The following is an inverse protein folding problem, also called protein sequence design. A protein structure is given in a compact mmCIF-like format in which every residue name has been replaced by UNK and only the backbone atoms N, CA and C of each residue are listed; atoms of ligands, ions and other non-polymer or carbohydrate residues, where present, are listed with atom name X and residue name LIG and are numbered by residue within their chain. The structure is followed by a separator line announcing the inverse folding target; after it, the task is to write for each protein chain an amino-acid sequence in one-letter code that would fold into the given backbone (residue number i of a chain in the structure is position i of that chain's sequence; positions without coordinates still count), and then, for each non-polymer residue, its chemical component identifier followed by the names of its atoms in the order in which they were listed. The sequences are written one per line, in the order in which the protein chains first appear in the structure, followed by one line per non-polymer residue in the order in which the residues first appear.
data_IF_393868245490
#
_entry.id   IF_393868245490
#
_cell.length_a   1.000
_cell.length_b   1.000
_cell.length_c   1.000
_cell.angle_alpha   90.00
_cell.angle_beta   90.00
_cell.angle_gamma   90.00
#
_symmetry.space_group_name_H-M   'P 1'
#
loop_
_entity.id
_entity.type
_entity.pdbx_description
1 polymer ?
#
# COMPACT_ATOMS: atom_id res chain seq x y z
N UNK A 1 -0.25 13.48 3.58
CA UNK A 1 -1.18 14.30 2.21
C UNK A 1 -0.73 13.79 1.20
N UNK A 2 0.45 14.07 0.70
CA UNK A 2 1.34 13.59 -0.75
C UNK A 2 1.14 12.06 -0.77
N UNK A 3 1.57 11.08 -0.13
CA UNK A 3 1.66 9.92 0.52
C UNK A 3 0.53 9.38 0.18
N UNK A 4 -0.67 9.38 0.76
CA UNK A 4 -1.91 9.01 0.95
C UNK A 4 -2.58 9.28 -0.30
N UNK A 5 -2.48 10.40 -1.20
CA UNK A 5 -3.32 10.78 -2.79
C UNK A 5 -2.90 9.89 -3.46
N UNK A 6 -1.45 9.45 -3.48
CA UNK A 6 -0.65 9.11 -4.56
C UNK A 6 -1.15 7.39 -4.25
N UNK A 7 -1.23 7.27 -2.87
CA UNK A 7 -1.33 5.36 -2.70
C UNK A 7 -2.93 5.42 -3.60
N UNK A 8 -3.55 5.90 -2.75
CA UNK A 8 -5.36 6.35 -3.38
C UNK A 8 -5.68 5.84 -4.85
N UNK A 9 -4.59 6.48 -5.52
CA UNK A 9 -4.51 6.53 -6.91
C UNK A 9 -3.64 5.19 -7.23
N UNK A 10 -3.04 4.96 -6.69
CA UNK A 10 -2.09 3.42 -6.98
C UNK A 10 -3.52 2.37 -6.81
N UNK A 11 -3.99 2.17 -5.84
CA UNK A 11 -4.97 1.23 -5.64
C UNK A 11 -5.84 1.20 -6.47
N UNK A 12 -6.64 2.83 -6.79
CA UNK A 12 -7.50 2.42 -7.76
C UNK A 12 -7.23 2.36 -9.40
N UNK A 13 -5.86 2.75 -9.41
CA UNK A 13 -5.41 1.88 -10.52
C UNK A 13 -5.53 0.44 -10.23
N UNK A 14 -5.27 -0.27 -9.55
CA UNK A 14 -4.87 -2.08 -9.12
C UNK A 14 -6.78 -2.36 -9.61
N UNK A 15 -7.74 -1.68 -8.78
CA UNK A 15 -8.89 -1.67 -9.13
C UNK A 15 -9.41 -2.26 -10.56
N UNK A 16 -8.79 -1.14 -11.23
CA UNK A 16 -9.75 -1.63 -12.63
C UNK A 16 -8.94 -2.82 -13.46
N UNK A 17 -7.82 -2.98 -13.18
CA UNK A 17 -7.69 -3.79 -13.54
C UNK A 17 -8.27 -5.65 -13.21
N UNK A 18 -8.64 -5.52 -11.89
CA UNK A 18 -9.40 -6.43 -11.57
C UNK A 18 -10.92 -6.46 -11.93
N UNK A 19 -11.42 -5.31 -11.87
CA UNK A 19 -12.76 -5.07 -12.30
C UNK A 19 -12.70 -5.51 -14.13
N UNK A 20 -11.42 -5.20 -15.12
CA UNK A 20 -12.11 -5.11 -16.39
C UNK A 20 -12.62 -6.72 -16.95
N UNK A 21 -11.86 -7.89 -16.31
CA UNK A 21 -12.79 -9.42 -16.96
C UNK A 21 -13.96 -8.88 -16.20
N UNK A 22 -14.84 -8.58 -15.16
CA UNK A 22 -16.10 -8.46 -14.46
C UNK A 22 -16.61 -7.81 -15.50
N UNK A 23 -16.15 -6.54 -15.97
CA UNK A 23 -17.15 -5.33 -17.20
C UNK A 23 -16.21 -4.47 -17.34
N UNK A 24 -16.34 -5.12 -18.80
CA UNK A 24 -15.75 -3.81 -19.72
C UNK A 24 -16.17 -2.66 -19.97
N UNK A 25 -15.51 -1.71 -19.25
CA UNK A 25 -15.83 -0.37 -18.79
C UNK A 25 -14.64 0.88 -19.28
N UNK A 26 -14.68 2.02 -19.63
CA UNK A 26 -13.72 2.73 -20.02
C UNK A 26 -13.07 3.31 -18.67
N UNK A 27 -12.41 3.22 -19.00
CA UNK A 27 -11.11 3.29 -17.68
C UNK A 27 -11.44 4.56 -17.16
N UNK A 28 -11.58 5.89 -17.59
CA UNK A 28 -11.87 7.31 -17.52
C UNK A 28 -13.04 6.89 -16.12
N UNK A 29 -14.29 7.03 -17.02
CA UNK A 29 -15.53 6.33 -16.21
C UNK A 29 -15.26 6.15 -15.20
N UNK A 30 -14.48 4.56 -14.62
CA UNK A 30 -14.68 3.29 -13.76
C UNK A 30 -13.53 4.29 -12.95
N UNK A 31 -12.56 5.08 -12.96
CA UNK A 31 -11.63 5.74 -12.42
C UNK A 31 -12.40 6.89 -11.30
N UNK A 32 -13.47 7.79 -12.20
CA UNK A 32 -14.18 8.79 -12.19
C UNK A 32 -15.24 8.09 -11.13
N UNK A 33 -16.10 7.28 -11.75
CA UNK A 33 -16.92 6.81 -11.00
C UNK A 33 -16.72 6.26 -9.42
N UNK A 34 -15.14 5.72 -9.17
CA UNK A 34 -14.92 5.32 -8.29
C UNK A 34 -14.62 5.74 -7.24
N UNK A 35 -13.78 7.13 -7.89
CA UNK A 35 -13.35 8.24 -6.81
C UNK A 35 -14.94 9.10 -6.64
N UNK A 36 -16.10 9.08 -7.23
CA UNK A 36 -17.14 9.44 -6.74
C UNK A 36 -17.84 9.16 -5.04
N UNK A 37 -17.89 7.42 -5.64
CA UNK A 37 -18.14 6.40 -4.64
C UNK A 37 -17.60 6.57 -3.17
N UNK A 38 -16.20 6.85 -3.30
CA UNK A 38 -15.66 6.84 -2.58
C UNK A 38 -15.29 8.13 -1.51
N UNK A 39 -15.58 9.35 -2.16
CA UNK A 39 -16.04 10.86 -1.79
C UNK A 39 -17.08 10.94 -1.03
N UNK A 40 -18.17 10.27 -1.78
CA UNK A 40 -19.45 9.99 -1.02
C UNK A 40 -19.43 9.25 -0.08
N UNK A 41 -19.02 7.92 0.30
CA UNK A 41 -18.86 6.99 1.27
C UNK A 41 -18.39 7.94 2.96
N UNK A 42 -16.90 8.57 2.13
CA UNK A 42 -16.20 9.41 3.51
C UNK A 42 -16.83 10.79 3.57
N UNK A 43 -17.54 11.27 2.88
CA UNK A 43 -19.03 12.69 3.24
C UNK A 43 -19.37 11.78 4.29
N UNK A 44 -20.48 11.21 3.97
CA UNK A 44 -21.41 10.10 4.77
C UNK A 44 -20.14 9.70 5.88
N UNK A 45 -19.34 9.73 6.45
CA UNK A 45 -19.10 9.90 7.74
C UNK A 45 -19.25 8.35 7.87
N UNK A 46 -19.06 7.62 6.85
CA UNK A 46 -19.19 5.76 7.57
C UNK A 46 -17.50 5.69 7.76
N UNK A 47 -17.37 5.89 9.46
CA UNK A 47 -16.35 5.51 9.82
C UNK A 47 -15.94 3.98 9.68
N UNK A 48 -15.00 3.37 8.99
CA UNK A 48 -15.19 1.83 9.02
C UNK A 48 -15.16 1.62 10.41
N UNK A 49 -15.66 0.38 11.30
CA UNK A 49 -15.21 0.09 12.53
C UNK A 49 -14.15 -1.01 11.96
N UNK A 50 -13.16 -0.81 13.31
CA UNK A 50 -11.90 -1.72 13.29
C UNK A 50 -12.95 -3.15 12.75
N UNK A 51 -13.53 -3.55 13.50
CA UNK A 51 -14.16 -4.88 13.38
C UNK A 51 -14.64 -5.27 11.81
N UNK A 52 -15.15 -3.97 11.10
CA UNK A 52 -15.49 -3.94 9.72
C UNK A 52 -14.35 -4.82 8.72
N UNK A 53 -13.31 -3.33 8.89
CA UNK A 53 -11.46 -3.83 8.56
C UNK A 53 -11.41 -5.14 8.72
N UNK A 54 -11.43 -5.52 9.95
CA UNK A 54 -11.15 -6.98 10.28
C UNK A 54 -11.47 -7.99 9.69
N UNK A 55 -12.54 -7.67 9.57
CA UNK A 55 -13.73 -9.02 8.51
C UNK A 55 -13.03 -9.27 7.45
N UNK A 56 -12.52 -7.75 6.51
CA UNK A 56 -12.58 -7.43 5.65
C UNK A 56 -10.81 -8.00 5.11
N UNK A 57 -9.71 -8.10 6.23
CA UNK A 57 -8.96 -8.53 6.00
C UNK A 57 -8.64 -10.19 6.03
N UNK A 58 -9.84 -10.26 7.03
CA UNK A 58 -9.89 -12.01 6.92
C UNK A 58 -10.11 -12.77 5.69
N UNK A 59 -10.86 -11.85 4.97
CA UNK A 59 -11.74 -12.38 3.78
C UNK A 59 -10.65 -12.30 2.58
N UNK A 60 -9.86 -11.05 2.87
CA UNK A 60 -8.40 -10.80 1.94
C UNK A 60 -7.46 -12.12 1.81
N UNK A 61 -7.40 -12.65 3.01
CA UNK A 61 -6.14 -13.63 3.76
C UNK A 61 -6.91 -14.60 2.94
N UNK A 62 -7.76 -14.90 3.07
CA UNK A 62 -8.42 -16.19 2.83
C UNK A 62 -8.59 -16.48 1.43
N UNK A 63 -8.55 -15.53 0.69
CA UNK A 63 -8.48 -15.45 -1.04
C UNK A 63 -7.09 -15.35 -1.27
N UNK A 64 -5.79 -14.92 -1.05
CA UNK A 64 -4.37 -15.30 -0.59
C UNK A 64 -4.06 -16.54 -0.74
N UNK A 65 -5.03 -16.83 0.69
CA UNK A 65 -4.24 -18.80 0.93
C UNK A 65 -4.81 -19.50 0.26
N UNK A 66 -6.19 -19.33 -0.44
CA UNK A 66 -6.86 -20.20 -1.39
C UNK A 66 -6.13 -20.34 -2.82
N UNK A 67 -5.71 -19.08 -3.12
CA UNK A 67 -4.65 -18.60 -4.59
C UNK A 67 -3.33 -19.98 -3.80
N UNK A 68 -2.93 -19.87 -2.72
CA UNK A 68 -1.64 -20.57 -2.60
C UNK A 68 -2.06 -22.08 -2.75
N UNK A 69 -3.08 -22.59 -2.11
CA UNK A 69 -3.22 -23.94 -1.87
C UNK A 69 -3.65 -24.64 -3.09
N UNK A 70 -4.15 -23.40 -4.20
CA UNK A 70 -4.17 -23.96 -5.58
C UNK A 70 -3.24 -24.24 -6.48
N UNK A 71 -2.56 -23.33 -6.37
CA UNK A 71 -1.03 -22.95 -7.03
C UNK A 71 -0.10 -23.49 -6.51
N UNK A 72 0.34 -23.91 -5.50
CA UNK A 72 1.71 -24.84 -4.59
C UNK A 72 1.72 -26.01 -5.28
N UNK A 73 0.15 -26.92 -6.02
CA UNK A 73 0.38 -28.03 -6.23
C UNK A 73 0.56 -28.38 -7.77
N UNK A 74 0.59 -27.45 -8.93
CA UNK A 74 0.85 -26.68 -9.93
C UNK A 74 1.75 -26.05 -10.41
N UNK A 75 2.90 -25.73 -9.22
CA UNK A 75 4.00 -25.42 -9.25
C UNK A 75 5.38 -25.81 -9.80
N UNK A 76 5.49 -25.41 -11.33
CA UNK A 76 6.44 -25.97 -12.33
C UNK A 76 8.22 -25.82 -11.66
N UNK A 77 8.88 -26.62 -10.95
CA UNK A 77 10.05 -26.52 -10.80
C UNK A 77 11.03 -27.68 -11.86
N UNK A 78 11.07 -27.36 -13.16
CA UNK A 78 11.99 -27.71 -13.84
C UNK A 78 12.83 -26.87 -14.24
N UNK A 79 14.01 -27.35 -14.80
CA UNK A 79 15.37 -26.28 -14.73
C UNK A 79 14.82 -25.06 -15.95
N UNK A 80 14.25 -25.35 -16.85
CA UNK A 80 13.99 -24.01 -17.82
C UNK A 80 13.20 -22.77 -16.26
N UNK A 81 12.36 -23.22 -15.80
CA UNK A 81 11.97 -22.15 -14.99
C UNK A 81 12.22 -21.64 -13.96
N UNK A 82 13.36 -22.72 -13.65
CA UNK A 82 13.96 -22.18 -12.25
C UNK A 82 15.41 -21.55 -12.93
N UNK A 83 16.05 -21.60 -14.17
CA UNK A 83 17.11 -20.80 -14.93
C UNK A 83 15.91 -19.65 -15.20
N UNK A 84 14.83 -19.41 -15.46
CA UNK A 84 14.40 -17.88 -16.21
C UNK A 84 14.03 -17.11 -14.79
N UNK A 85 13.68 -17.53 -13.25
CA UNK A 85 13.87 -16.67 -12.13
C UNK A 85 15.16 -16.49 -11.40
N UNK A 86 16.39 -17.33 -11.58
CA UNK A 86 17.27 -17.15 -11.32
C UNK A 86 17.95 -15.74 -11.34
N UNK A 87 17.99 -15.03 -9.93
CA UNK A 87 19.05 -14.26 -10.42
C UNK A 87 20.65 -14.31 -10.22
N UNK A 88 21.14 -13.89 -11.40
CA UNK A 88 22.76 -13.87 -11.75
C UNK A 88 22.82 -12.26 -10.61
N UNK A 89 24.41 -12.87 -10.52
CA UNK A 89 24.87 -11.09 -9.69
C UNK A 89 25.80 -10.50 -10.62
N UNK A 90 25.15 -10.32 -12.05
CA UNK A 90 25.56 -9.28 -12.84
C UNK A 90 24.83 -8.11 -12.72
N UNK A 91 25.65 -7.13 -12.45
CA UNK A 91 25.14 -5.76 -12.51
C UNK A 91 23.72 -4.98 -12.78
N UNK A 92 23.16 -5.71 -14.14
CA UNK A 92 21.91 -5.40 -14.66
C UNK A 92 20.75 -6.47 -13.67
N UNK A 93 20.95 -7.63 -13.24
CA UNK A 93 20.09 -8.25 -12.77
C UNK A 93 20.26 -7.77 -10.83
N UNK A 94 21.32 -7.15 -11.12
CA UNK A 94 20.83 -7.05 -9.65
C UNK A 94 20.25 -5.29 -9.28
N UNK A 95 20.47 -4.58 -10.35
CA UNK A 95 19.92 -3.29 -10.48
C UNK A 95 18.35 -3.40 -10.52
N UNK A 96 18.30 -4.36 -11.15
CA UNK A 96 16.70 -4.84 -11.33
C UNK A 96 16.23 -5.50 -10.04
N UNK A 97 16.41 -6.16 -9.14
CA UNK A 97 16.33 -6.38 -7.82
C UNK A 97 16.03 -5.11 -6.68
N UNK A 98 17.04 -4.42 -6.82
CA UNK A 98 17.09 -3.23 -6.35
C UNK A 98 15.21 -2.29 -6.71
N UNK A 99 15.14 -2.03 -8.45
CA UNK A 99 14.07 -1.43 -8.71
C UNK A 99 13.44 -1.96 -8.03
N UNK A 100 13.13 -3.46 -8.07
CA UNK A 100 11.69 -4.18 -7.83
C UNK A 100 11.35 -4.32 -6.38
N UNK A 101 12.23 -3.72 -5.86
CA UNK A 101 12.23 -3.95 -3.80
C UNK A 101 11.96 -2.65 -3.89
N UNK A 102 12.13 -1.41 -4.67
CA UNK A 102 11.66 -0.42 -4.07
C UNK A 102 9.87 -0.35 -4.89
N UNK A 103 9.75 -1.03 -5.94
CA UNK A 103 8.32 -0.52 -6.02
C UNK A 103 7.44 -2.05 -4.75
N UNK A 104 7.90 -2.95 -4.46
CA UNK A 104 7.56 -3.51 -3.74
C UNK A 104 7.34 -3.49 -2.21
N UNK A 105 8.75 -2.25 -1.73
CA UNK A 105 8.55 -1.17 -0.97
C UNK A 105 6.82 -1.01 -0.66
N UNK A 106 6.05 -0.44 -1.41
CA UNK A 106 4.68 -0.08 -2.24
C UNK A 106 3.96 -1.06 -0.93
N UNK A 107 4.22 -2.40 -1.40
CA UNK A 107 3.01 -3.23 -0.81
C UNK A 107 3.21 -3.47 1.08
N UNK A 108 4.13 -3.34 0.86
CA UNK A 108 4.31 -2.75 2.96
C UNK A 108 4.05 -1.49 3.17
N UNK A 109 3.79 -0.57 2.77
CA UNK A 109 3.21 0.60 2.81
C UNK A 109 1.87 0.30 3.98
N UNK A 110 1.51 1.07 4.86
CA UNK A 110 -0.27 0.49 5.98
C UNK A 110 0.48 0.68 6.96
N UNK A 111 1.68 -0.38 7.74
CA UNK A 111 1.97 -0.49 9.17
C UNK A 111 1.90 1.01 9.98
N UNK A 112 2.30 1.96 9.27
CA UNK A 112 2.64 3.48 10.37
C UNK A 112 1.07 4.14 9.72
N UNK A 113 0.18 3.45 9.60
CA UNK A 113 -1.15 4.03 9.75
C UNK A 113 -1.85 3.11 11.05
N UNK A 114 -1.21 2.25 11.47
CA UNK A 114 -1.51 1.66 13.04
C UNK A 114 -1.62 2.19 14.35
N UNK A 115 -0.68 3.50 14.08
CA UNK A 115 0.04 4.59 15.37
C UNK A 115 -1.93 5.58 15.12
N UNK A 116 -2.54 5.81 14.36
CA UNK A 116 -3.58 6.49 14.24
C UNK A 116 -4.95 5.69 15.05
N UNK A 117 -4.28 4.74 15.51
CA UNK A 117 -5.53 3.70 16.28
C UNK A 117 -4.80 3.35 18.08
N UNK A 118 -3.47 3.70 17.95
CA UNK A 118 -3.32 3.80 18.99
C UNK A 118 -3.71 3.92 20.22
N UNK A 119 -4.97 4.90 20.43
CA UNK A 119 -5.48 5.45 21.45
C UNK A 119 -6.92 4.03 22.09
N UNK A 120 -7.13 3.32 21.09
CA UNK A 120 -8.06 2.19 21.15
C UNK A 120 -7.35 0.93 21.93
N UNK A 121 -6.41 0.96 21.68
CA UNK A 121 -5.64 -0.68 21.88
C UNK A 121 -4.72 -0.42 23.64
N UNK A 122 -5.10 -1.28 24.11
CA UNK A 122 -4.95 -2.00 25.84
C UNK A 122 -3.70 -2.16 25.68
N UNK A 123 -3.30 -1.51 26.92
CA UNK A 123 -2.15 -1.09 27.13
C UNK A 123 -0.84 -1.32 25.55
N UNK A 124 -0.74 0.24 25.21
CA UNK A 124 -0.45 0.76 23.66
C UNK A 124 1.23 -0.11 23.26
N UNK A 125 2.00 0.63 24.25
CA UNK A 125 3.36 0.78 24.74
C UNK A 125 3.97 -0.88 24.67
N UNK A 126 3.29 -2.28 25.09
CA UNK A 126 3.49 -2.99 24.48
C UNK A 126 2.86 -3.89 23.59
N UNK A 127 1.42 -3.81 23.05
CA UNK A 127 0.66 -4.35 21.99
C UNK A 127 1.09 -3.53 20.65
N UNK A 128 1.08 -2.77 20.58
CA UNK A 128 1.77 -1.96 19.44
C UNK A 128 3.11 -2.35 18.96
N UNK A 129 3.88 -2.32 19.09
CA UNK A 129 5.00 -2.46 18.54
C UNK A 129 5.39 -4.03 18.57
N UNK A 130 4.50 -4.85 19.50
CA UNK A 130 4.42 -6.49 19.02
C UNK A 130 3.42 -6.80 17.45
N UNK A 131 2.27 -6.30 17.57
CA UNK A 131 1.64 -6.09 16.38
C UNK A 131 2.20 -5.87 15.23
N UNK A 132 3.25 -4.41 15.26
CA UNK A 132 4.10 -4.25 14.30
C UNK A 132 4.98 -5.22 13.50
N UNK A 133 5.77 -6.05 14.39
CA UNK A 133 6.38 -6.39 13.77
C UNK A 133 5.79 -7.93 13.70
N UNK A 134 4.67 -8.72 14.25
CA UNK A 134 4.11 -9.63 14.12
C UNK A 134 3.63 -9.41 12.57
N UNK A 135 2.75 -8.43 12.14
CA UNK A 135 1.93 -7.99 10.91
C UNK A 135 3.30 -8.36 9.71
N UNK A 136 4.06 -6.90 10.28
CA UNK A 136 5.43 -7.40 9.09
C UNK A 136 5.93 -8.19 9.00
N UNK A 137 6.37 -9.68 9.55
CA UNK A 137 6.94 -11.24 9.62
C UNK A 137 5.34 -11.90 8.55
N UNK A 138 4.19 -11.84 9.14
CA UNK A 138 3.38 -12.60 8.34
C UNK A 138 2.91 -12.12 7.10
N UNK A 139 2.90 -11.24 6.80
CA UNK A 139 2.69 -10.12 5.39
C UNK A 139 4.20 -10.67 5.06
N UNK A 140 5.25 -10.40 4.88
CA UNK A 140 6.06 -10.86 4.23
C UNK A 140 6.31 -12.06 4.04
N UNK A 141 6.29 -12.93 5.06
CA UNK A 141 6.26 -14.45 4.42
C UNK A 141 4.81 -15.28 3.43
N UNK A 142 3.93 -14.44 3.75
CA UNK A 142 2.82 -14.71 2.57
C UNK A 142 2.79 -14.04 1.25
N UNK A 143 3.53 -12.61 0.82
CA UNK A 143 3.76 -11.98 0.02
C UNK A 143 4.78 -12.81 -1.28
N UNK A 144 5.95 -13.57 -0.20
CA UNK A 144 6.92 -14.41 -0.31
C UNK A 144 6.47 -15.77 -1.09
N UNK A 145 5.53 -16.24 -0.27
CA UNK A 145 4.98 -17.26 -0.70
C UNK A 145 3.83 -17.53 -1.77
N UNK A 146 3.42 -15.93 -2.06
CA UNK A 146 2.48 -16.03 -3.14
C UNK A 146 3.06 -15.50 -4.55
N UNK A 147 3.86 -14.49 -4.27
CA UNK A 147 4.68 -14.07 -5.60
C UNK A 147 6.07 -15.20 -5.74
N UNK A 148 6.06 -16.32 -4.78
CA UNK A 148 6.75 -17.65 -5.53
C UNK A 148 6.07 -18.48 -6.42
N UNK A 149 4.83 -18.92 -5.81
CA UNK A 149 4.27 -19.46 -6.35
C UNK A 149 3.31 -19.17 -8.01
N UNK A 150 3.22 -17.63 -7.76
CA UNK A 150 2.78 -17.23 -9.13
C UNK A 150 3.92 -17.44 -9.94
N UNK A 151 5.38 -16.90 -9.61
CA UNK A 151 6.00 -17.20 -10.68
C UNK A 151 6.67 -18.74 -11.39
N UNK A 152 6.43 -19.24 -10.61
CA UNK A 152 6.45 -21.26 -10.44
C UNK A 152 5.31 -21.55 -11.38
N UNK A 153 3.97 -21.03 -11.28
CA UNK A 153 2.72 -21.31 -12.23
C UNK A 153 2.79 -21.03 -13.55
N UNK A 154 3.30 -19.48 -13.31
CA UNK A 154 3.09 -18.59 -14.66
C UNK A 154 4.51 -18.14 -14.99
N UNK A 155 4.95 -17.84 -16.85
CA UNK A 155 6.16 -17.12 -16.32
C UNK A 155 6.07 -15.44 -16.30
N UNK A 156 7.05 -14.91 -15.48
CA UNK A 156 6.78 -13.26 -15.30
C UNK A 156 6.61 -12.80 -16.53
N UNK A 157 6.65 -13.04 -17.61
CA UNK A 157 6.38 -11.93 -18.92
C UNK A 157 4.74 -12.07 -18.69
N UNK A 158 3.95 -13.22 -18.50
CA UNK A 158 3.07 -13.34 -18.64
C UNK A 158 1.53 -12.60 -17.66
N UNK A 159 2.78 -12.46 -16.40
CA UNK A 159 2.51 -11.72 -15.42
C UNK A 159 2.74 -10.28 -15.20
N UNK A 160 3.58 -9.92 -15.86
CA UNK A 160 3.81 -8.47 -16.21
C UNK A 160 2.43 -7.86 -16.90
N UNK A 161 1.99 -8.45 -17.88
CA UNK A 161 1.19 -7.97 -18.85
C UNK A 161 -0.55 -8.31 -18.04
N UNK A 162 -0.70 -8.95 -17.31
CA UNK A 162 -1.85 -9.62 -17.06
C UNK A 162 -2.32 -8.55 -15.89
N UNK A 163 -3.79 -7.59 -15.74
CA UNK A 163 -4.35 -6.83 -14.85
C UNK A 163 -4.73 -7.39 -13.66
N UNK A 164 -4.69 -9.03 -13.88
CA UNK A 164 -5.54 -9.16 -12.50
C UNK A 164 -4.60 -10.81 -12.38
N UNK A 165 -3.53 -10.54 -12.11
CA UNK A 165 -2.56 -11.43 -11.84
C UNK A 165 -2.50 -12.51 -11.11
N UNK A 166 -3.35 -12.72 -10.15
CA UNK A 166 -3.72 -13.76 -9.06
C UNK A 166 -5.22 -14.06 -9.28
N UNK A 167 -6.14 -14.32 -10.49
CA UNK A 167 -7.17 -14.47 -10.83
C UNK A 167 -6.96 -15.53 -12.25
N UNK A 168 -5.42 -14.92 -12.78
CA UNK A 168 -4.88 -14.96 -13.89
C UNK A 168 -4.22 -17.09 -13.27
N UNK A 169 -3.30 -16.66 -11.89
CA UNK A 169 -2.57 -17.88 -11.74
C UNK A 169 -3.24 -18.63 -11.16
N UNK A 170 -4.74 -18.29 -10.38
CA UNK A 170 -5.32 -19.29 -9.94
C UNK A 170 -6.14 -19.77 -10.99
N UNK A 171 -6.81 -19.56 -12.24
CA UNK A 171 -7.06 -19.93 -13.52
C UNK A 171 -6.71 -21.09 -13.76
N UNK A 172 -4.99 -20.71 -13.94
CA UNK A 172 -4.15 -21.70 -14.87
C UNK A 172 -3.60 -22.91 -14.10
N UNK A 173 -3.59 -22.69 -12.72
CA UNK A 173 -3.60 -23.72 -11.43
C UNK A 173 -4.58 -24.44 -11.69
N UNK A 174 -5.74 -24.19 -12.27
CA UNK A 174 -6.95 -25.12 -12.41
C UNK A 174 -8.33 -24.67 -11.27
N UNK A 175 -8.20 -23.55 -10.37
CA UNK A 175 -9.04 -22.95 -9.66
C UNK A 175 -10.36 -22.95 -10.00
N UNK A 176 -11.35 -23.52 -9.41
CA UNK A 176 -12.89 -23.00 -9.72
C UNK A 176 -13.11 -21.63 -9.34
N UNK A 177 -13.87 -20.78 -10.78
CA UNK A 177 -14.49 -19.79 -10.56
C UNK A 177 -13.11 -18.19 -10.13
N UNK A 178 -12.43 -18.02 -11.39
CA UNK A 178 -11.48 -17.13 -10.61
C UNK A 178 -12.00 -15.64 -10.61
N UNK A 179 -12.93 -15.83 -10.94
CA UNK A 179 -14.11 -14.08 -10.71
C UNK A 179 -14.22 -14.15 -8.99
N UNK A 180 -13.84 -14.89 -8.31
CA UNK A 180 -14.32 -14.54 -7.56
C UNK A 180 -12.91 -14.38 -6.40
N UNK A 181 -11.49 -14.64 -7.00
CA UNK A 181 -10.43 -13.85 -6.57
C UNK A 181 -10.82 -12.39 -6.92
N UNK A 182 -11.27 -12.04 -8.24
CA UNK A 182 -11.65 -10.40 -8.64
C UNK A 182 -12.47 -9.74 -7.82
N UNK A 183 -13.00 -10.44 -7.43
CA UNK A 183 -14.40 -9.76 -6.25
C UNK A 183 -14.04 -9.88 -4.80
N UNK A 184 -12.77 -10.74 -4.33
CA UNK A 184 -12.35 -10.16 -3.34
C UNK A 184 -10.87 -9.21 -3.44
N UNK A 185 -10.49 -9.43 -4.28
CA UNK A 185 -9.62 -7.59 -4.73
C UNK A 185 -9.69 -6.56 -5.15
N UNK A 186 -11.20 -6.50 -5.55
CA UNK A 186 -11.80 -5.58 -5.63
C UNK A 186 -12.49 -4.78 -4.53
N UNK A 187 -12.87 -6.00 -3.03
CA UNK A 187 -13.56 -5.64 -2.09
C UNK A 187 -12.21 -4.89 -1.42
N UNK A 188 -11.12 -5.35 -1.55
CA UNK A 188 -9.67 -4.90 -0.82
C UNK A 188 -9.06 -3.61 -0.93
N UNK A 189 -9.68 -3.43 -2.42
CA UNK A 189 -8.85 -1.73 -2.55
C UNK A 189 -9.97 -1.15 -2.42
N UNK A 190 -11.03 -1.21 -2.58
CA UNK A 190 -12.03 -0.47 -2.82
C UNK A 190 -11.41 0.07 -0.87
N UNK A 191 -11.61 -0.69 0.07
CA UNK A 191 -11.06 -0.50 1.19
C UNK A 191 -10.34 0.11 1.29
N UNK A 192 -8.86 -0.09 1.06
CA UNK A 192 -7.44 0.28 0.85
C UNK A 192 -7.74 2.55 0.49
N UNK A 193 -8.22 1.78 -0.80
CA UNK A 193 -8.69 3.29 -0.88
C UNK A 193 -9.81 4.08 -0.70
N UNK A 194 -10.39 3.70 0.06
CA UNK A 194 -11.35 4.61 0.97
C UNK A 194 -9.86 5.06 2.58
N UNK A 195 -9.94 4.23 3.29
CA UNK A 195 -8.99 4.38 4.27
C UNK A 195 -7.96 5.47 3.46
N UNK A 196 -6.97 5.68 2.69
CA UNK A 196 -6.10 6.51 2.37
C UNK A 196 -7.10 8.09 1.50
N UNK A 197 -7.98 7.82 0.95
CA UNK A 197 -8.47 9.13 0.79
C UNK A 197 -8.81 9.55 2.39
N UNK A 198 -9.74 8.89 3.52
CA UNK A 198 -10.16 9.55 4.49
C UNK A 198 -8.75 9.89 5.50
N UNK A 199 -7.37 9.38 5.11
CA UNK A 199 -6.36 10.11 5.80
C UNK A 199 -5.85 11.12 4.89
N UNK A 200 -5.89 11.24 3.72
CA UNK A 200 -5.46 12.55 3.00
C UNK A 200 -6.41 13.82 3.23
N UNK A 201 -7.75 13.72 3.67
CA UNK A 201 -8.44 14.31 3.65
C UNK A 201 -8.35 15.15 4.81
N UNK A 202 -8.04 14.14 6.00
CA UNK A 202 -7.86 14.68 7.39
C UNK A 202 -6.94 15.27 7.63
N UNK A 203 -5.73 15.38 6.50
CA UNK A 203 -4.61 16.00 6.40
C UNK A 203 -4.05 17.13 5.87
N UNK A 204 -5.08 17.35 5.05
CA UNK A 204 -5.90 18.76 4.30
C UNK A 204 -6.57 19.59 5.46
N UNK A 205 -7.50 19.06 5.92
CA UNK A 205 -8.14 19.69 6.79
C UNK A 205 -7.47 20.17 8.10
N UNK A 206 -6.59 19.60 8.66
CA UNK A 206 -5.57 19.81 9.60
C UNK A 206 -4.59 21.30 9.15
N UNK A 207 -3.99 21.00 7.90
CA UNK A 207 -3.64 21.45 7.09
C UNK A 207 -3.90 23.59 7.26
N UNK A 208 -5.40 23.24 6.77
CA UNK A 208 -5.82 24.35 6.53
C UNK A 208 -6.31 25.28 7.55
N UNK A 209 -6.29 24.07 8.83
CA UNK A 209 -6.67 24.75 10.69
C UNK A 209 -5.36 25.48 11.03
N UNK A 210 -3.97 25.12 10.30
CA UNK A 210 -3.06 25.65 10.75
C UNK A 210 -2.75 26.91 9.85
N UNK A 211 -3.73 27.46 8.91
CA UNK A 211 -3.68 28.38 7.97
C UNK A 211 -2.54 28.32 6.73
N UNK A 212 -1.92 27.03 6.92
CA UNK A 212 -1.01 26.67 5.32
C UNK A 212 -1.84 26.52 4.58
N UNK A 213 -3.12 26.45 4.08
CA UNK A 213 -3.75 25.80 3.13
C UNK A 213 -5.34 26.81 3.27
N UNK A 214 -6.06 27.27 2.35
CA UNK A 214 -7.01 28.07 2.45
C UNK A 214 -7.98 27.97 3.13
N UNK A 215 -8.43 28.55 3.58
CA UNK A 215 -9.72 28.42 4.76
C UNK A 215 -10.55 27.49 4.70
N UNK A 216 -11.35 27.96 3.12
CA UNK A 216 -12.42 27.11 2.48
C UNK A 216 -12.03 25.21 3.31
N UNK A 217 -11.37 25.12 3.21
CA UNK A 217 -10.92 23.94 3.35
C UNK A 217 -10.90 23.07 4.80
N UNK A 218 -10.83 24.23 6.03
CA UNK A 218 -11.29 23.70 7.06
C UNK A 218 -12.55 24.03 7.39
N UNK A 219 -13.28 23.94 6.77
CA UNK A 219 -14.65 23.74 7.10
C UNK A 219 -15.23 21.91 7.11
N UNK A 220 -15.95 21.61 8.20
CA UNK A 220 -16.57 20.40 8.36
C UNK A 220 -18.86 20.51 8.23
N UNK A 221 -18.46 19.49 7.81
CA UNK A 221 -20.24 19.11 7.48
C UNK A 221 -20.88 18.91 9.07
N UNK A 222 -21.63 20.14 9.58
CA UNK A 222 -22.33 19.98 10.50
C UNK A 222 -23.10 18.51 11.19
N UNK A 223 -23.83 17.77 10.47
CA UNK A 223 -24.07 16.60 10.62
C UNK A 223 -22.76 15.49 10.24
N UNK A 224 -22.24 15.29 9.99
CA UNK A 224 -20.90 14.08 10.08
C UNK A 224 -20.09 14.81 10.11
N UNK A 225 -19.66 15.42 10.67
CA UNK A 225 -18.34 16.38 11.58
C UNK A 225 -16.98 15.86 10.34
N UNK A 226 -17.25 15.72 9.25
CA UNK A 226 -16.32 15.44 7.72
C UNK A 226 -15.70 16.84 7.03
N UNK A 227 -14.66 16.66 6.31
CA UNK A 227 -14.38 17.93 6.49
C UNK A 227 -14.54 17.86 4.61
N UNK A 228 -15.63 18.02 3.85
CA UNK A 228 -16.33 17.51 3.09
C UNK A 228 -15.36 18.31 1.86
N UNK A 229 -15.24 19.81 1.79
CA UNK A 229 -14.41 20.50 0.67
C UNK A 229 -13.05 19.61 0.86
N UNK A 230 -12.51 19.46 1.86
CA UNK A 230 -11.09 18.33 1.73
C UNK A 230 -11.42 16.98 1.17
N UNK A 231 -12.29 16.40 1.51
CA UNK A 231 -12.29 15.30 0.16
C UNK A 231 -12.55 15.36 -0.54
N UNK A 232 -13.44 16.29 -1.63
CA UNK A 232 -13.31 16.58 -2.52
C UNK A 232 -12.04 16.84 -3.36
N UNK A 233 -11.39 17.85 -2.42
CA UNK A 233 -10.06 18.04 -2.87
C UNK A 233 -8.55 16.95 -3.54
N UNK A 234 -8.71 15.94 -2.34
CA UNK A 234 -8.51 15.03 -2.29
C UNK A 234 -8.45 13.49 -3.32
N UNK A 235 -10.08 13.31 -3.36
CA UNK A 235 -10.67 12.78 -4.72
C UNK A 235 -10.22 13.03 -6.06
N UNK A 236 -10.23 14.29 -6.45
CA UNK A 236 -10.20 15.54 -7.54
C UNK A 236 -8.50 15.36 -7.69
N UNK A 237 -7.84 15.22 -6.71
CA UNK A 237 -6.50 15.03 -7.09
C UNK A 237 -5.70 13.79 -7.42
N UNK A 238 -6.12 13.07 -6.37
CA UNK A 238 -5.76 11.60 -6.74
C UNK A 238 -6.67 10.84 -7.98
N UNK A 239 -7.91 11.31 -8.43
CA UNK A 239 -8.28 10.74 -9.90
C UNK A 239 -7.13 11.69 -10.41
N UNK A 240 -7.14 12.42 -10.66
CA UNK A 240 -5.74 13.30 -11.31
C UNK A 240 -4.74 12.14 -12.01
N UNK A 241 -3.95 11.88 -10.64
CA UNK A 241 -3.14 11.47 -10.73
C UNK A 241 -3.33 9.44 -11.26
N UNK A 242 -4.36 9.39 -11.05
CA UNK A 242 -5.00 8.04 -11.62
C UNK A 242 -5.65 7.59 -12.77
N UNK A 243 -5.49 8.84 -13.37
CA UNK A 243 -5.98 8.93 -14.96
C UNK A 243 -4.36 8.92 -15.60
N UNK A 244 -3.83 10.00 -15.26
CA UNK A 244 -2.33 10.13 -16.38
C UNK A 244 -1.02 9.38 -15.72
N UNK A 245 -1.27 8.69 -14.82
CA UNK A 245 0.33 7.85 -14.49
C UNK A 245 -0.35 6.49 -14.01
N UNK A 246 0.59 4.97 -14.67
CA UNK A 246 0.54 3.97 -14.38
C UNK A 246 0.69 3.34 -13.42
N UNK A 247 0.17 2.77 -12.71
CA UNK A 247 0.12 2.09 -11.59
C UNK A 247 1.39 1.62 -10.90
N UNK A 248 2.38 1.37 -11.38
CA UNK A 248 4.03 1.38 -11.47
C UNK A 248 4.88 2.60 -10.81
N UNK A 249 4.19 3.53 -11.76
CA UNK A 249 4.77 5.22 -11.80
C UNK A 249 4.60 5.51 -10.59
N UNK A 250 2.73 5.26 -9.85
CA UNK A 250 1.91 5.67 -8.55
C UNK A 250 2.84 5.44 -7.49
N UNK A 251 3.26 3.52 -7.21
CA UNK A 251 3.82 2.39 -6.22
C UNK A 251 5.02 3.60 -6.15
N UNK A 252 5.99 3.89 -7.31
CA UNK A 252 7.16 4.17 -6.87
C UNK A 252 7.24 5.69 -6.26
N UNK A 253 6.38 6.63 -6.97
CA UNK A 253 6.45 7.69 -6.03
C UNK A 253 5.40 7.98 -4.87
N UNK A 254 4.59 6.72 -4.09
CA UNK A 254 4.34 6.60 -2.65
C UNK A 254 5.49 6.33 -1.79
N UNK A 255 6.25 5.32 -2.65
CA UNK A 255 7.28 4.59 -1.95
C UNK A 255 8.74 5.43 -1.24
N UNK A 256 9.12 5.85 -2.59
CA UNK A 256 10.09 7.49 -2.69
C UNK A 256 9.37 8.24 -1.23
N UNK A 257 8.23 9.05 -1.53
CA UNK A 257 7.56 9.43 -0.43
C UNK A 257 7.62 9.12 0.85
N UNK A 258 7.37 7.59 1.03
CA UNK A 258 7.34 6.85 2.36
C UNK A 258 9.14 7.09 2.81
N UNK A 259 9.56 6.08 1.76
CA UNK A 259 11.17 6.07 2.58
C UNK A 259 11.41 8.17 2.99
N UNK A 260 11.47 8.99 2.11
CA UNK A 260 11.66 10.18 2.38
C UNK A 260 11.19 10.48 3.63
N UNK A 261 9.93 10.21 4.29
CA UNK A 261 9.41 10.41 5.41
C UNK A 261 10.06 9.41 6.71
N UNK A 262 10.44 7.83 6.36
CA UNK A 262 10.82 6.82 7.18
C UNK A 262 12.06 7.63 7.92
N UNK A 263 13.25 8.28 6.12
CA UNK A 263 14.54 8.47 6.43
C UNK A 263 14.30 9.96 7.93
N UNK A 264 13.67 11.07 7.64
CA UNK A 264 13.37 11.88 8.41
C UNK A 264 12.54 11.46 9.54
N UNK A 265 11.75 10.68 10.13
CA UNK A 265 11.40 9.93 11.17
C UNK A 265 12.47 9.42 12.04
N UNK A 266 13.60 8.61 11.19
CA UNK A 266 14.54 7.72 11.62
C UNK A 266 15.76 8.87 12.36
N UNK A 267 15.80 10.14 11.47
CA UNK A 267 17.07 10.88 11.93
C UNK A 267 16.62 11.96 13.33
N UNK A 268 15.09 12.23 13.18
CA UNK A 268 14.32 12.37 14.26
C UNK A 268 14.12 11.95 15.52
N UNK A 269 14.18 10.72 15.69
CA UNK A 269 14.45 9.36 16.93
C UNK A 269 16.31 9.79 17.25
N UNK A 270 16.82 9.69 16.26
CA UNK A 270 18.47 9.82 17.06
C UNK A 270 18.92 11.15 17.60
N UNK A 271 17.95 12.47 16.88
CA UNK A 271 18.20 13.32 17.37
C UNK A 271 17.35 13.57 18.71
N UNK A 272 16.47 13.46 19.05
CA UNK A 272 15.80 13.07 20.08
C UNK A 272 16.57 12.19 21.23
N UNK A 273 17.51 11.24 21.22
CA UNK A 273 17.82 10.77 21.80
C UNK A 273 18.80 11.83 22.47
N UNK A 274 19.69 12.36 22.13
CA UNK A 274 20.27 12.56 22.23
C UNK A 274 19.72 14.45 23.01
N UNK A 275 18.91 14.84 23.18
CA UNK A 275 17.80 15.89 23.31
C UNK A 275 18.02 15.70 25.02
N UNK A 276 18.59 16.50 25.94
CA UNK A 276 18.26 16.82 27.27
C UNK A 276 16.76 16.14 27.92
N UNK A 277 16.08 16.76 26.97
CA UNK A 277 14.24 16.36 27.42
C UNK A 277 13.73 15.57 26.85
N UNK A 278 14.38 14.15 26.81
CA UNK A 278 14.10 12.84 26.07
C UNK A 278 13.53 12.18 27.47
N UNK A 279 11.96 11.93 26.81
CA UNK A 279 10.82 11.53 27.77
C UNK A 279 11.67 9.92 28.51
N UNK A 280 11.49 9.89 29.61
CA UNK A 280 12.41 9.07 30.47
C UNK A 280 11.77 7.71 30.74
N UNK A 281 10.22 7.74 30.38
CA UNK A 281 9.36 6.86 30.56
C UNK A 281 8.22 5.51 29.52
N UNK A 282 9.07 6.30 28.14
CA UNK A 282 8.36 5.21 26.62
C UNK A 282 9.21 4.34 26.40
N UNK A 283 8.68 3.42 25.62
CA UNK A 283 9.54 2.33 25.19
C UNK A 283 10.72 2.58 24.35
N UNK A 284 12.05 2.37 24.22
CA UNK A 284 13.06 2.53 23.72
C UNK A 284 13.16 1.73 22.93
N UNK A 285 13.91 1.70 21.44
CA UNK A 285 13.92 1.02 20.43
C UNK A 285 15.59 0.92 20.98
N UNK A 286 16.02 -0.22 20.16
CA UNK A 286 17.67 -0.87 20.00
C UNK A 286 18.28 0.82 19.52
N UNK A 287 19.35 1.24 20.25
CA UNK A 287 20.03 1.97 19.95
C UNK A 287 20.62 1.66 17.92
N UNK A 288 20.78 0.58 17.74
CA UNK A 288 21.18 0.60 16.07
C UNK A 288 20.02 0.73 15.49
N UNK A 289 18.79 0.80 16.03
CA UNK A 289 17.46 0.80 15.00
C UNK A 289 17.11 1.46 14.25
N UNK A 290 17.14 2.83 14.92
CA UNK A 290 16.99 4.20 13.88
C UNK A 290 18.09 4.49 12.80
N UNK A 291 19.79 4.22 13.02
CA UNK A 291 20.62 4.32 12.36
C UNK A 291 20.25 3.22 11.04
N UNK A 292 20.19 1.83 11.54
CA UNK A 292 19.83 1.06 10.58
C UNK A 292 18.64 1.48 9.68
N UNK A 293 17.79 1.88 10.01
CA UNK A 293 16.23 2.42 8.99
C UNK A 293 16.94 3.62 8.03
N UNK A 294 17.77 4.60 9.08
CA UNK A 294 17.72 5.80 8.42
C UNK A 294 18.88 5.41 6.89
N UNK A 295 19.80 4.56 6.62
CA UNK A 295 21.02 3.90 6.46
C UNK A 295 20.38 3.30 4.98
N UNK A 296 18.80 1.99 5.61
CA UNK A 296 18.22 1.23 4.85
C UNK A 296 17.30 2.23 3.77
N UNK A 297 16.66 3.38 4.70
CA UNK A 297 15.33 4.22 3.58
C UNK A 297 16.44 4.81 2.77
N UNK A 298 17.79 5.83 3.18
CA UNK A 298 18.23 7.11 2.50
C UNK A 298 19.24 5.85 1.60
N UNK A 299 19.69 4.91 1.18
CA UNK A 299 20.12 4.23 0.69
C UNK A 299 19.22 3.51 -0.48
N UNK A 300 18.14 3.27 -0.24
CA UNK A 300 17.10 3.55 -1.20
C UNK A 300 16.57 4.32 -2.32
N UNK A 301 16.57 5.67 -1.13
CA UNK A 301 16.06 6.97 -1.77
C UNK A 301 17.50 7.63 -2.97
N UNK A 302 18.76 7.27 -2.26
CA UNK A 302 19.87 7.45 -3.08
C UNK A 302 20.43 7.21 -4.30
N UNK A 303 19.52 5.38 -4.24
CA UNK A 303 19.55 4.59 -5.25
C UNK A 303 18.06 5.28 -6.45
N UNK A 304 17.22 5.77 -6.05
CA UNK A 304 16.33 5.64 -6.81
C UNK A 304 16.21 6.95 -7.36
N UNK A 305 16.96 8.06 -6.88
CA UNK A 305 17.27 9.45 -7.23
C UNK A 305 18.61 9.39 -8.69
N UNK A 306 19.54 8.61 -8.07
CA UNK A 306 20.15 7.82 -9.33
C UNK A 306 19.98 7.25 -10.67
N UNK A 307 18.74 6.66 -10.42
CA UNK A 307 18.03 5.81 -11.16
C UNK A 307 16.96 6.69 -12.56
N UNK A 308 17.09 8.00 -11.43
CA UNK A 308 15.86 8.63 -12.68
C UNK A 308 17.06 9.85 -13.21
N UNK A 309 18.29 10.30 -12.51
CA UNK A 309 18.74 11.45 -12.90
C UNK A 309 19.58 11.13 -13.91
N UNK A 310 19.90 9.68 -13.73
CA UNK A 310 20.76 8.87 -15.16
C UNK A 310 20.32 8.43 -16.17
#
# INVERSE_FOLDING_TARGET
MFAGIVSSAAIVNAFYGYLQPLFAAPRAATILLVYGVLAAVAIWGIAQSVAAAGVVTVIEVSGLLLVLVVAVPHARVDATVLDGIAVTLEPAALLGVLTGAVLAFYAFLGFEDMVNVAEKVKDVERTLPRAIVVTLVLTTLLYAAISASSVLVLPPAVLAEAGDPLARVYAAAGGPWPLAINAIAIIAVINGALIQLIMASRVIYGLARQESLPASLASVWARTQTPVRATLLAALVAAGFALWLPLARLAQVASVTALCVFALVNLSLIALRWHPDAPRGAWRAPSWAPWAGFLASGGLLAFEVQRVLG
#
